data_IF_129022656791
#
_entry.id   IF_129022656791
#
_cell.length_a   1.000
_cell.length_b   1.000
_cell.length_c   1.000
_cell.angle_alpha   90.00
_cell.angle_beta   90.00
_cell.angle_gamma   90.00
#
_symmetry.space_group_name_H-M   'P 1'
#
loop_
_entity.id
_entity.type
_entity.pdbx_description
1 polymer ?
#
# COMPACT_ATOMS: atom_id res chain seq x y z
N UNK A 1 -3.44 -6.79 20.79
CA UNK A 1 -2.23 -6.88 19.74
C UNK A 1 -2.73 -4.85 19.64
N UNK A 2 -1.54 -4.07 20.23
CA UNK A 2 -0.94 -2.71 19.61
C UNK A 2 -0.58 -2.31 18.47
N UNK A 3 -1.39 -1.52 17.42
CA UNK A 3 -0.76 -1.23 16.35
C UNK A 3 -0.15 -0.11 16.14
N UNK A 4 0.87 0.31 15.41
CA UNK A 4 1.31 1.98 15.24
C UNK A 4 0.67 2.13 14.14
N UNK A 5 0.55 3.33 14.01
CA UNK A 5 0.44 4.42 12.44
C UNK A 5 1.24 5.46 12.40
N UNK A 6 2.32 4.53 11.48
CA UNK A 6 3.62 5.85 10.84
C UNK A 6 3.25 6.36 9.70
N UNK A 7 2.47 7.48 9.71
CA UNK A 7 2.42 8.69 8.43
C UNK A 7 3.76 8.87 7.94
N UNK A 8 4.52 8.87 7.37
CA UNK A 8 5.59 8.87 6.19
C UNK A 8 5.14 10.24 5.10
N UNK A 9 6.30 11.48 5.32
CA UNK A 9 5.81 12.47 5.09
C UNK A 9 7.48 12.30 3.90
N UNK A 10 7.09 12.69 2.79
CA UNK A 10 8.62 12.95 2.09
C UNK A 10 8.48 14.77 1.32
N UNK A 11 9.83 15.51 1.82
CA UNK A 11 9.94 16.40 1.37
C UNK A 11 9.87 17.13 0.00
N UNK A 12 10.74 15.55 -1.22
CA UNK A 12 10.06 15.39 -2.68
C UNK A 12 9.46 14.58 -2.80
N UNK A 13 9.44 14.44 -3.93
CA UNK A 13 8.09 12.88 -4.88
C UNK A 13 9.62 12.23 -5.00
N UNK A 14 9.32 11.06 -4.35
CA UNK A 14 10.10 9.78 -4.18
C UNK A 14 9.74 8.72 -5.40
N UNK A 15 10.81 7.82 -5.87
CA UNK A 15 10.16 7.00 -7.23
C UNK A 15 10.36 6.13 -6.38
N UNK A 16 9.34 5.56 -6.76
CA UNK A 16 9.43 3.35 -6.05
C UNK A 16 9.14 2.75 -7.72
N UNK A 17 10.13 2.18 -7.93
CA UNK A 17 10.27 1.34 -8.78
C UNK A 17 9.21 -0.16 -8.90
N UNK A 18 8.56 -0.27 -10.21
CA UNK A 18 7.79 -1.52 -10.56
C UNK A 18 8.39 -2.78 -10.38
N UNK A 19 7.74 -3.64 -10.22
CA UNK A 19 8.28 -5.23 -9.72
C UNK A 19 8.82 -5.84 -10.62
N UNK A 20 7.72 -5.12 -12.13
CA UNK A 20 7.46 -5.54 -13.71
C UNK A 20 8.55 -4.74 -14.87
N UNK A 21 8.75 -3.69 -14.40
CA UNK A 21 9.20 -2.44 -14.94
C UNK A 21 11.10 -2.46 -14.96
N UNK A 22 10.99 -2.60 -15.77
CA UNK A 22 12.97 -2.48 -16.41
C UNK A 22 12.79 -0.90 -16.84
N UNK A 23 12.03 -0.05 -16.27
CA UNK A 23 12.43 1.24 -16.58
C UNK A 23 12.27 1.76 -15.67
N UNK A 24 13.04 3.23 -15.81
CA UNK A 24 13.33 4.32 -14.54
C UNK A 24 12.31 5.12 -14.36
N UNK A 25 11.50 5.46 -15.83
CA UNK A 25 10.36 6.29 -15.74
C UNK A 25 9.11 5.97 -14.90
N UNK A 26 8.90 4.32 -14.56
CA UNK A 26 7.45 3.53 -14.03
C UNK A 26 8.00 4.00 -12.71
N UNK A 27 6.88 4.32 -11.48
CA UNK A 27 7.08 4.52 -10.25
C UNK A 27 4.96 3.85 -9.75
N UNK A 28 5.47 3.49 -8.29
CA UNK A 28 3.65 3.48 -7.95
C UNK A 28 3.70 4.36 -6.85
N UNK A 29 2.41 4.62 -6.77
CA UNK A 29 2.09 5.53 -5.49
C UNK A 29 1.82 4.55 -4.20
N UNK A 30 2.51 3.14 -4.07
CA UNK A 30 2.72 2.60 -2.42
C UNK A 30 3.64 2.14 -2.51
N UNK A 31 4.49 1.41 -1.53
CA UNK A 31 5.89 0.98 -1.68
C UNK A 31 5.23 -0.50 -0.60
N UNK A 32 5.77 -1.67 -1.56
CA UNK A 32 5.53 -3.13 -1.10
C UNK A 32 6.28 -2.98 0.40
N UNK A 33 5.60 -3.98 1.27
CA UNK A 33 6.32 -4.18 2.84
C UNK A 33 7.66 -4.68 2.72
N UNK A 34 8.04 -5.58 1.54
CA UNK A 34 9.31 -6.08 1.79
C UNK A 34 10.16 -4.96 1.26
N UNK A 35 10.25 -4.13 0.92
CA UNK A 35 10.95 -2.87 0.39
C UNK A 35 11.11 -2.04 1.38
N UNK A 36 10.07 -1.71 2.05
CA UNK A 36 10.04 -0.97 3.23
C UNK A 36 10.56 -1.47 4.42
N UNK A 37 10.43 -3.06 4.30
CA UNK A 37 11.64 -3.66 5.57
C UNK A 37 13.13 -3.46 5.23
N UNK A 38 13.36 -4.00 3.71
CA UNK A 38 14.55 -3.72 3.54
C UNK A 38 15.31 -2.19 4.00
N UNK A 39 14.68 -1.13 3.67
CA UNK A 39 14.89 0.22 3.98
C UNK A 39 14.86 0.29 5.31
N UNK A 40 14.23 -0.18 6.48
CA UNK A 40 14.77 -0.04 7.78
C UNK A 40 15.24 -1.04 8.35
N UNK A 41 15.50 -2.23 7.80
CA UNK A 41 16.84 -2.96 7.97
C UNK A 41 18.17 -2.80 8.04
N UNK A 42 18.70 -1.85 6.45
CA UNK A 42 19.82 -1.39 6.60
C UNK A 42 19.89 -0.64 7.18
N UNK A 43 18.85 0.90 7.85
CA UNK A 43 19.18 1.94 8.49
C UNK A 43 19.31 0.91 9.96
N UNK A 44 18.67 0.33 10.47
CA UNK A 44 19.21 -1.04 11.58
C UNK A 44 20.31 -1.13 12.16
N UNK A 45 20.67 -2.15 10.57
CA UNK A 45 22.00 -2.54 10.64
C UNK A 45 22.93 -1.50 10.67
N UNK A 46 22.84 -0.27 10.17
CA UNK A 46 24.06 0.94 10.20
C UNK A 46 24.08 1.31 11.72
N UNK A 47 23.09 1.40 12.35
CA UNK A 47 23.05 1.56 14.07
C UNK A 47 23.32 1.13 15.10
N UNK A 48 23.04 -0.70 15.07
CA UNK A 48 22.69 -1.41 15.80
C UNK A 48 24.23 -2.17 15.80
N UNK A 49 24.27 -2.47 14.18
CA UNK A 49 25.32 -3.56 13.76
C UNK A 49 25.08 -5.35 14.39
N UNK A 50 23.51 -5.58 14.33
CA UNK A 50 23.55 -6.76 14.49
C UNK A 50 22.44 -7.32 13.94
N UNK A 51 21.72 -8.47 14.17
CA UNK A 51 20.37 -9.17 13.14
C UNK A 51 19.28 -9.51 14.08
N UNK A 52 19.38 -8.97 15.01
CA UNK A 52 17.77 -8.87 15.87
C UNK A 52 16.77 -8.71 15.59
N UNK A 53 16.42 -7.25 14.41
CA UNK A 53 15.34 -7.15 13.88
C UNK A 53 14.82 -7.95 12.66
N UNK A 54 15.72 -9.09 12.00
CA UNK A 54 15.98 -9.97 10.88
C UNK A 54 15.43 -11.35 12.47
N UNK A 55 15.25 -11.72 13.37
CA UNK A 55 15.31 -12.56 14.16
C UNK A 55 13.43 -12.87 14.87
N UNK A 56 13.16 -11.00 15.20
CA UNK A 56 12.18 -10.96 15.41
C UNK A 56 10.91 -10.69 14.25
N UNK A 57 11.14 -10.65 13.24
CA UNK A 57 10.12 -10.60 12.27
C UNK A 57 10.62 -12.06 11.76
N UNK A 58 11.29 -13.28 11.76
CA UNK A 58 11.18 -14.52 11.33
C UNK A 58 10.07 -15.16 12.56
N UNK A 59 9.76 -14.47 13.55
CA UNK A 59 8.95 -14.89 14.47
C UNK A 59 7.66 -14.42 14.24
N UNK A 60 7.66 -13.58 13.35
CA UNK A 60 6.00 -13.07 13.17
C UNK A 60 5.45 -11.71 14.24
N UNK A 61 6.93 -11.45 15.41
CA UNK A 61 6.88 -10.44 16.83
C UNK A 61 6.95 -9.07 16.14
N UNK A 62 7.79 -8.90 14.97
CA UNK A 62 7.58 -7.70 14.30
C UNK A 62 7.08 -7.85 12.65
N UNK A 63 6.10 -6.68 12.65
CA UNK A 63 5.15 -7.46 11.26
C UNK A 63 4.96 -5.93 10.62
N UNK A 64 5.25 -5.61 9.36
CA UNK A 64 4.78 -4.16 8.89
C UNK A 64 4.33 -4.42 7.57
N UNK A 65 3.49 -3.51 7.46
CA UNK A 65 2.27 -3.23 5.97
C UNK A 65 2.75 -3.14 4.89
N UNK A 66 2.23 -2.80 3.60
CA UNK A 66 3.02 -1.53 2.58
C UNK A 66 2.46 -0.60 3.24
N UNK A 67 3.25 0.11 2.54
CA UNK A 67 3.41 1.42 2.71
C UNK A 67 2.36 2.49 1.46
N UNK A 68 0.51 1.93 2.44
CA UNK A 68 -0.29 2.98 1.34
C UNK A 68 -0.58 4.31 1.64
N UNK A 69 -1.41 4.92 1.03
CA UNK A 69 -1.36 6.41 0.48
C UNK A 69 -2.61 6.93 1.89
N UNK A 70 -2.18 8.31 2.25
CA UNK A 70 -3.06 8.87 2.89
C UNK A 70 -3.00 10.72 2.46
N UNK A 71 -4.36 11.07 2.81
CA UNK A 71 -4.77 12.29 2.62
C UNK A 71 -4.74 13.19 3.62
N UNK A 72 -4.13 13.98 3.94
CA UNK A 72 -4.59 15.07 5.26
C UNK A 72 -5.40 15.99 4.98
N UNK A 73 -6.33 17.02 5.66
CA UNK A 73 -7.20 17.93 5.49
C UNK A 73 -6.60 18.94 6.44
N UNK A 74 -7.30 20.19 5.94
CA UNK A 74 -7.27 21.44 6.61
C UNK A 74 -7.94 21.32 8.33
N UNK A 75 -8.67 20.91 8.56
CA UNK A 75 -9.39 20.27 9.52
C UNK A 75 -8.67 19.28 10.53
N UNK A 76 -7.54 19.26 10.15
CA UNK A 76 -6.47 17.66 10.47
C UNK A 76 -7.12 16.31 10.91
N UNK A 77 -7.82 16.05 9.88
CA UNK A 77 -8.62 14.82 9.53
C UNK A 77 -7.72 14.50 8.71
N UNK A 78 -7.33 13.07 8.90
CA UNK A 78 -6.91 12.08 7.58
C UNK A 78 -7.68 11.09 6.96
N UNK A 79 -7.80 10.93 5.50
CA UNK A 79 -8.24 9.88 4.97
C UNK A 79 -7.15 8.83 4.60
N UNK A 80 -7.25 7.68 5.14
CA UNK A 80 -6.47 6.62 4.74
C UNK A 80 -7.04 5.82 3.51
N UNK A 81 -6.18 5.29 2.23
CA UNK A 81 -6.80 4.76 1.22
C UNK A 81 -6.52 2.95 1.77
N UNK A 82 -7.14 2.40 1.46
CA UNK A 82 -6.71 0.99 1.52
C UNK A 82 -7.13 0.29 0.02
N UNK A 83 -6.25 -0.72 -0.10
CA UNK A 83 -6.28 -1.68 -1.55
C UNK A 83 -7.65 -2.15 -2.07
N UNK A 84 -8.09 -2.20 -2.52
CA UNK A 84 -9.83 -1.86 -2.78
C UNK A 84 -9.69 -3.61 -3.10
N UNK A 85 -10.47 -4.77 -2.08
CA UNK A 85 -10.58 -5.95 -1.64
C UNK A 85 -11.05 -6.62 -2.90
N UNK A 86 -9.84 -8.02 -3.77
CA UNK A 86 -10.51 -8.63 -4.59
C UNK A 86 -11.90 -9.70 -4.05
N UNK A 87 -13.11 -9.17 -3.63
CA UNK A 87 -13.61 -10.17 -3.94
C UNK A 87 -14.61 -10.39 -4.66
N UNK A 88 -15.01 -11.37 -5.11
CA UNK A 88 -16.12 -11.75 -6.11
C UNK A 88 -17.21 -11.71 -6.11
N UNK A 89 -17.73 -10.78 -6.20
CA UNK A 89 -19.34 -10.53 -5.64
C UNK A 89 -20.46 -10.93 -6.79
N UNK A 90 -20.76 -12.21 -6.78
CA UNK A 90 -21.62 -12.27 -7.69
C UNK A 90 -22.86 -11.47 -8.31
N UNK A 91 -23.11 -10.15 -8.96
CA UNK A 91 -23.82 -9.49 -9.09
C UNK A 91 -25.08 -10.23 -9.94
N UNK A 92 -25.97 -10.62 -9.47
CA UNK A 92 -27.45 -10.81 -9.70
C UNK A 92 -28.10 -10.01 -10.86
N UNK A 93 -28.38 -10.07 -11.90
CA UNK A 93 -27.86 -9.32 -13.37
C UNK A 93 -29.55 -8.97 -13.19
N UNK A 94 -30.04 -8.17 -12.44
CA UNK A 94 -31.64 -7.59 -12.74
C UNK A 94 -31.94 -7.48 -14.67
N UNK A 95 -32.34 -8.20 -15.25
CA UNK A 95 -33.01 -7.99 -16.22
C UNK A 95 -34.16 -7.11 -16.26
N UNK A 96 -33.47 -5.70 -16.48
CA UNK A 96 -34.81 -4.62 -16.89
C UNK A 96 -34.74 -4.33 -18.81
N UNK A 97 -36.28 -5.45 -19.03
CA UNK A 97 -36.29 -6.01 -20.54
C UNK A 97 -36.55 -3.90 -20.91
N UNK A 98 -35.46 -3.07 -21.53
CA UNK A 98 -35.82 -2.18 -22.09
C UNK A 98 -36.23 -2.56 -23.50
N UNK A 99 -37.80 -2.17 -23.77
CA UNK A 99 -38.28 -2.19 -24.70
C UNK A 99 -38.15 -1.00 -25.17
N UNK A 100 -37.01 -1.25 -26.42
CA UNK A 100 -36.99 0.03 -27.47
C UNK A 100 -37.66 0.15 -28.27
N UNK A 101 -38.51 0.86 -28.62
CA UNK A 101 -39.62 1.11 -29.68
C UNK A 101 -38.86 1.85 -31.22
N UNK A 102 -39.24 0.84 -31.58
CA UNK A 102 -38.29 1.08 -33.42
C UNK A 102 -39.94 2.07 -33.70
N UNK A 103 -39.80 3.22 -34.01
CA UNK A 103 -40.90 4.16 -35.03
C UNK A 103 -40.25 3.72 -36.48
N UNK A 104 -41.59 2.83 -37.32
CA UNK A 104 -41.51 2.74 -38.37
C UNK A 104 -41.48 4.02 -39.40
#
# INVERSE_FOLDING_TARGET
MAYLLYKLRFPNGIHIGTAFGNTLEETMIGTYSDTFFSAIYNEYMKIYDDNELYKISETGDFLVSDLLPFKEKEDRTTDFYLPKPFINIERKVIKTETTVDRKK
#
